data_IF_000333853196
#
_entry.id   IF_000333853196
#
_cell.length_a   1.000
_cell.length_b   1.000
_cell.length_c   1.000
_cell.angle_alpha   90.00
_cell.angle_beta   90.00
_cell.angle_gamma   90.00
#
_symmetry.space_group_name_H-M   'P 1'
#
loop_
_entity.id
_entity.type
_entity.pdbx_description
1 polymer ?
#
# COMPACT_ATOMS: atom_id res chain seq x y z
N UNK A 1 -56.96 -12.86 14.56
CA UNK A 1 -56.44 -11.51 14.59
C UNK A 1 -55.35 -11.44 13.67
N UNK A 2 -55.44 -11.46 12.44
CA UNK A 2 -55.96 -10.65 11.42
C UNK A 2 -55.20 -9.05 11.64
N UNK A 3 -54.70 -8.89 10.66
CA UNK A 3 -53.93 -7.38 10.18
C UNK A 3 -52.01 -7.94 9.86
N UNK A 4 -51.78 -7.31 8.57
CA UNK A 4 -52.31 -7.05 7.44
C UNK A 4 -51.47 -5.93 7.54
N UNK A 5 -50.61 -5.26 6.56
CA UNK A 5 -50.29 -3.92 5.34
C UNK A 5 -48.79 -4.63 5.16
N UNK A 6 -49.13 -4.76 3.81
CA UNK A 6 -48.82 -3.81 2.06
C UNK A 6 -47.83 -2.70 2.74
N UNK A 7 -46.84 -2.16 2.10
CA UNK A 7 -46.61 -2.09 0.51
C UNK A 7 -45.37 -2.43 -0.35
N UNK A 8 -44.85 -2.69 -1.30
CA UNK A 8 -44.47 -2.41 -3.00
C UNK A 8 -43.21 -1.77 -3.14
N UNK A 9 -42.69 -2.45 -4.04
CA UNK A 9 -42.32 -1.65 -5.30
C UNK A 9 -41.25 -2.66 -5.86
N UNK A 10 -41.36 -3.67 -6.97
CA UNK A 10 -40.67 -4.27 -7.90
C UNK A 10 -41.09 -4.60 -9.23
N UNK A 11 -40.95 -3.96 -9.50
CA UNK A 11 -41.34 -3.65 -11.74
C UNK A 11 -40.22 -2.72 -11.93
N UNK A 12 -38.86 -3.34 -12.29
CA UNK A 12 -38.37 -2.29 -13.20
C UNK A 12 -36.80 -3.44 -13.41
N UNK A 13 -37.17 -3.78 -14.40
CA UNK A 13 -35.75 -5.36 -15.15
C UNK A 13 -36.05 -6.04 -16.04
N UNK A 14 -37.12 -5.61 -16.73
CA UNK A 14 -37.14 -6.57 -18.18
C UNK A 14 -37.56 -5.84 -19.26
N UNK A 15 -36.91 -4.32 -19.69
CA UNK A 15 -37.00 -3.40 -20.89
C UNK A 15 -36.21 -3.57 -21.20
N UNK A 16 -34.85 -3.69 -20.71
CA UNK A 16 -33.60 -2.89 -21.58
C UNK A 16 -32.91 -4.22 -22.31
N UNK A 17 -33.94 -5.20 -22.48
CA UNK A 17 -33.28 -6.42 -23.62
C UNK A 17 -34.17 -6.17 -25.03
N UNK A 18 -35.07 -5.40 -24.73
CA UNK A 18 -36.01 -4.95 -26.25
C UNK A 18 -35.52 -4.03 -27.12
N UNK A 19 -34.10 -3.50 -26.78
CA UNK A 19 -33.86 -2.03 -27.63
C UNK A 19 -32.82 -2.41 -28.82
N UNK A 20 -31.72 -3.31 -28.11
CA UNK A 20 -30.66 -3.45 -29.32
C UNK A 20 -30.60 -4.44 -29.99
N UNK A 21 -31.77 -4.97 -30.67
CA UNK A 21 -31.81 -6.11 -31.45
C UNK A 21 -32.49 -5.51 -32.79
N UNK A 22 -33.19 -4.19 -32.53
CA UNK A 22 -33.78 -3.58 -33.62
C UNK A 22 -32.87 -2.95 -35.00
N UNK A 23 -31.31 -2.62 -34.53
CA UNK A 23 -30.02 -1.79 -35.02
C UNK A 23 -29.16 -2.37 -36.06
N UNK A 24 -29.42 -3.85 -36.18
CA UNK A 24 -29.01 -4.31 -37.28
C UNK A 24 -29.89 -5.31 -38.53
N UNK A 25 -30.84 -4.97 -38.84
CA UNK A 25 -31.10 -5.52 -39.62
C UNK A 25 -31.43 -4.43 -41.27
N UNK A 26 -31.24 -3.27 -41.12
CA UNK A 26 -31.56 -1.81 -41.99
C UNK A 26 -30.11 -2.14 -43.11
N UNK A 27 -29.69 -2.99 -43.27
CA UNK A 27 -28.09 -2.66 -43.97
C UNK A 27 -27.93 -4.24 -44.95
N UNK A 28 -28.67 -4.61 -45.31
CA UNK A 28 -28.93 -5.92 -46.26
C UNK A 28 -30.05 -5.73 -47.14
N UNK A 29 -29.54 -5.15 -48.67
CA UNK A 29 -30.77 -5.34 -49.81
C UNK A 29 -31.09 -4.02 -49.93
N UNK A 30 -30.68 -3.38 -50.92
CA UNK A 30 -30.86 -2.74 -52.03
C UNK A 30 -29.52 -2.26 -52.74
N UNK A 31 -29.39 -3.33 -53.99
CA UNK A 31 -29.02 -3.06 -55.42
C UNK A 31 -29.17 -4.51 -56.14
N UNK A 32 -29.94 -3.96 -56.72
CA UNK A 32 -30.34 -4.82 -58.12
C UNK A 32 -30.86 -3.75 -59.24
N UNK A 33 -29.89 -4.09 -60.32
CA UNK A 33 -29.98 -3.89 -61.79
C UNK A 33 -30.15 -2.16 -62.41
N UNK A 34 -28.81 -1.66 -62.76
CA UNK A 34 -29.21 -1.49 -64.28
C UNK A 34 -28.38 -1.72 -65.23
N UNK A 35 -28.94 -2.16 -66.34
CA UNK A 35 -27.96 -2.48 -67.40
C UNK A 35 -27.15 -1.04 -68.33
N UNK A 36 -25.64 -1.13 -68.69
CA UNK A 36 -25.08 -0.29 -69.33
C UNK A 36 -23.58 -1.16 -69.83
N UNK A 37 -24.00 -1.56 -71.01
CA UNK A 37 -23.19 -1.47 -72.35
C UNK A 37 -21.78 -1.24 -72.42
N UNK A 38 -21.62 -2.58 -72.76
CA UNK A 38 -19.58 -2.99 -73.44
C UNK A 38 -19.62 -1.52 -74.32
N UNK A 39 -18.42 -1.32 -73.72
CA UNK A 39 -17.21 -0.70 -74.59
C UNK A 39 -15.94 -0.81 -73.82
N UNK A 40 -14.73 -1.04 -74.51
CA UNK A 40 -13.54 -0.93 -73.57
C UNK A 40 -12.65 0.40 -73.67
N UNK A 41 -11.82 0.46 -73.15
CA UNK A 41 -10.18 0.85 -72.63
C UNK A 41 -10.13 2.17 -71.32
N UNK A 42 -9.67 1.53 -71.05
CA UNK A 42 -9.16 2.39 -69.38
C UNK A 42 -8.48 1.69 -68.70
N UNK A 43 -7.18 0.75 -69.04
CA UNK A 43 -6.52 -0.19 -68.12
C UNK A 43 -5.75 0.59 -67.14
N UNK A 44 -5.47 1.87 -66.70
CA UNK A 44 -3.98 2.04 -66.09
C UNK A 44 -3.94 3.50 -65.35
N UNK A 45 -4.72 3.81 -64.80
CA UNK A 45 -5.51 4.54 -63.65
C UNK A 45 -5.44 4.53 -62.36
N UNK A 46 -5.83 3.30 -61.51
CA UNK A 46 -6.15 3.19 -59.96
C UNK A 46 -4.91 2.56 -59.21
N UNK A 47 -3.91 2.48 -60.18
CA UNK A 47 -2.73 1.87 -59.26
C UNK A 47 -1.47 3.48 -59.29
N UNK A 48 -1.83 4.58 -59.45
CA UNK A 48 -1.76 5.57 -58.85
C UNK A 48 -2.49 6.28 -57.77
N UNK A 49 -3.62 6.05 -57.67
CA UNK A 49 -4.58 6.35 -56.12
C UNK A 49 -3.77 5.34 -54.98
N UNK A 50 -3.36 4.01 -55.01
CA UNK A 50 -3.08 3.33 -54.23
C UNK A 50 -1.46 3.95 -53.62
N UNK A 51 -0.87 4.16 -54.36
CA UNK A 51 0.85 4.98 -54.71
C UNK A 51 0.43 6.48 -53.52
N UNK A 52 -0.75 7.04 -54.03
CA UNK A 52 -0.94 8.20 -53.10
C UNK A 52 -1.44 8.14 -51.84
N UNK A 53 -2.69 6.95 -51.70
CA UNK A 53 -2.69 6.67 -50.43
C UNK A 53 -1.28 6.18 -49.63
N UNK A 54 -0.47 5.13 -49.96
CA UNK A 54 0.52 4.53 -49.18
C UNK A 54 1.30 5.80 -49.05
N UNK A 55 1.80 6.60 -49.90
CA UNK A 55 3.19 7.82 -49.79
C UNK A 55 2.45 8.70 -48.34
N UNK A 56 0.82 8.74 -48.12
CA UNK A 56 0.03 9.40 -46.83
C UNK A 56 -0.14 8.55 -46.25
N UNK A 57 0.23 7.58 -46.14
CA UNK A 57 0.61 6.77 -44.66
C UNK A 57 1.84 6.85 -44.28
N UNK A 58 2.77 6.30 -45.05
CA UNK A 58 4.27 6.75 -44.74
C UNK A 58 4.46 8.06 -44.23
N UNK A 59 4.10 8.96 -45.04
CA UNK A 59 4.14 10.66 -44.23
C UNK A 59 4.08 10.56 -43.03
N UNK A 60 2.61 10.24 -42.28
CA UNK A 60 1.87 9.85 -41.15
C UNK A 60 2.77 9.16 -40.36
N UNK A 61 3.61 8.13 -40.81
CA UNK A 61 4.59 7.45 -40.42
C UNK A 61 5.90 8.05 -39.58
N UNK A 62 6.55 8.68 -40.50
CA UNK A 62 7.72 9.65 -40.15
C UNK A 62 7.18 10.38 -39.38
N UNK A 63 6.08 11.36 -39.41
CA UNK A 63 5.91 12.31 -38.63
C UNK A 63 5.62 11.67 -36.84
N UNK A 64 4.69 10.81 -36.85
CA UNK A 64 4.71 9.29 -35.39
C UNK A 64 6.14 9.43 -34.93
N UNK A 65 7.33 9.02 -35.83
CA UNK A 65 8.62 8.27 -35.44
C UNK A 65 9.24 10.28 -34.81
N UNK A 66 8.85 10.99 -35.54
CA UNK A 66 9.48 12.51 -35.18
C UNK A 66 9.09 13.06 -34.38
N UNK A 67 7.90 12.57 -33.76
CA UNK A 67 7.28 12.62 -32.40
C UNK A 67 7.80 12.72 -31.37
N UNK A 68 8.08 10.70 -31.44
CA UNK A 68 9.06 9.72 -30.78
C UNK A 68 9.89 10.08 -30.14
N UNK A 69 10.83 10.68 -31.25
CA UNK A 69 12.31 11.09 -31.19
C UNK A 69 12.16 12.29 -30.07
N UNK A 70 11.52 13.28 -30.75
CA UNK A 70 11.64 14.29 -29.94
C UNK A 70 11.42 14.40 -28.43
N UNK A 71 9.85 13.48 -28.56
CA UNK A 71 9.72 12.88 -26.83
C UNK A 71 10.78 12.41 -25.72
N UNK A 72 11.31 11.19 -26.86
CA UNK A 72 12.26 11.08 -25.97
C UNK A 72 13.86 11.64 -25.73
N UNK A 73 14.22 12.85 -26.91
CA UNK A 73 15.24 13.85 -26.59
C UNK A 73 14.74 14.69 -25.47
N UNK A 74 13.53 14.75 -25.30
CA UNK A 74 12.71 15.74 -24.17
C UNK A 74 12.79 14.86 -22.65
N UNK A 75 12.64 13.42 -22.67
CA UNK A 75 13.21 13.03 -21.54
C UNK A 75 14.83 12.55 -21.27
N UNK A 76 15.50 12.45 -22.29
CA UNK A 76 17.05 12.58 -21.96
C UNK A 76 17.14 13.70 -21.67
N UNK A 77 16.89 14.91 -21.99
CA UNK A 77 17.26 16.34 -21.27
C UNK A 77 16.54 16.34 -19.84
N UNK A 78 15.83 15.91 -19.39
CA UNK A 78 15.24 15.92 -18.22
C UNK A 78 16.09 15.27 -17.31
N UNK A 79 16.15 13.60 -17.70
CA UNK A 79 17.45 12.95 -16.54
C UNK A 79 18.63 13.28 -16.88
N UNK A 80 18.99 13.77 -17.67
CA UNK A 80 20.63 14.96 -17.96
C UNK A 80 20.26 16.53 -16.79
N UNK A 81 19.52 17.28 -16.78
CA UNK A 81 19.01 18.16 -15.99
C UNK A 81 19.40 17.46 -14.19
N UNK A 82 18.56 16.31 -14.12
CA UNK A 82 18.72 15.76 -12.73
C UNK A 82 20.52 15.33 -12.55
N UNK A 83 21.21 15.17 -13.32
CA UNK A 83 22.70 14.86 -13.25
C UNK A 83 23.60 15.94 -12.53
N UNK A 84 23.10 16.81 -12.64
CA UNK A 84 24.22 18.25 -12.54
C UNK A 84 23.61 18.91 -11.20
N UNK A 85 24.07 17.78 -9.99
CA UNK A 85 24.46 18.29 -8.89
C UNK A 85 25.48 18.11 -8.08
N UNK A 86 26.70 18.72 -7.81
CA UNK A 86 28.53 18.51 -7.86
C UNK A 86 28.52 17.70 -6.75
N UNK A 87 29.44 16.49 -7.04
CA UNK A 87 30.64 16.63 -5.86
C UNK A 87 30.45 15.59 -4.63
N UNK A 88 30.32 14.06 -4.86
CA UNK A 88 31.59 13.42 -4.23
C UNK A 88 31.84 11.80 -4.99
N UNK A 89 32.74 11.70 -5.24
CA UNK A 89 33.06 10.36 -6.01
C UNK A 89 32.95 9.24 -5.47
N UNK A 90 32.55 8.05 -6.32
CA UNK A 90 31.74 6.54 -6.25
C UNK A 90 30.69 6.54 -6.23
N UNK A 91 29.83 7.25 -5.99
CA UNK A 91 28.24 6.47 -5.92
C UNK A 91 27.72 6.68 -7.56
N UNK A 92 27.29 5.67 -7.56
CA UNK A 92 26.25 5.30 -8.65
C UNK A 92 24.74 5.96 -8.39
N UNK A 93 24.64 6.65 -9.20
CA UNK A 93 23.18 7.62 -9.21
C UNK A 93 22.21 6.94 -8.15
N UNK A 94 21.89 7.87 -7.25
CA UNK A 94 20.57 7.10 -6.32
C UNK A 94 19.65 6.13 -7.00
N UNK A 95 19.44 6.86 -7.92
CA UNK A 95 17.80 6.32 -8.89
C UNK A 95 18.38 4.96 -9.59
N UNK A 96 19.30 4.63 -9.21
CA UNK A 96 19.93 3.00 -10.24
C UNK A 96 20.10 1.90 -9.03
N UNK A 97 20.35 2.90 -7.29
CA UNK A 97 20.33 1.99 -6.27
C UNK A 97 18.78 1.72 -6.35
N UNK A 98 18.05 2.87 -6.34
CA UNK A 98 16.69 2.18 -5.79
C UNK A 98 15.95 1.31 -7.15
N UNK A 99 16.41 1.39 -8.42
CA UNK A 99 15.50 0.29 -9.37
C UNK A 99 16.59 -1.10 -8.83
N UNK A 100 18.13 -0.89 -8.50
CA UNK A 100 18.11 -2.60 -8.43
C UNK A 100 17.55 -3.10 -7.27
N UNK A 101 17.03 -2.19 -6.20
CA UNK A 101 16.72 -2.61 -4.71
C UNK A 101 15.41 -3.03 -4.70
N UNK A 102 14.55 -2.37 -5.96
CA UNK A 102 13.36 -2.62 -6.71
C UNK A 102 13.37 -4.16 -7.06
N UNK A 103 14.33 -3.79 -7.97
CA UNK A 103 14.08 -4.86 -8.93
C UNK A 103 14.39 -6.54 -7.93
N UNK A 104 15.22 -6.29 -7.15
CA UNK A 104 15.79 -7.21 -5.85
C UNK A 104 14.35 -8.29 -5.18
N UNK A 105 13.62 -7.25 -5.10
CA UNK A 105 12.00 -7.00 -4.33
C UNK A 105 11.10 -8.25 -5.89
N UNK A 106 11.45 -8.09 -6.83
CA UNK A 106 10.51 -8.67 -8.06
C UNK A 106 11.06 -10.00 -7.97
N UNK A 107 12.52 -10.36 -8.07
CA UNK A 107 13.42 -11.33 -8.04
C UNK A 107 13.07 -12.24 -6.78
N UNK A 108 12.87 -11.38 -5.85
CA UNK A 108 12.40 -12.31 -4.15
C UNK A 108 11.10 -12.93 -4.57
N UNK A 109 10.42 -12.14 -4.78
CA UNK A 109 9.03 -12.82 -5.09
C UNK A 109 8.70 -13.44 -6.11
N UNK A 110 9.39 -13.97 -7.23
CA UNK A 110 9.36 -14.59 -8.07
C UNK A 110 10.52 -16.00 -7.65
N UNK A 111 11.05 -16.10 -6.99
CA UNK A 111 11.66 -16.77 -6.32
C UNK A 111 10.96 -17.37 -5.02
N UNK A 112 10.14 -16.76 -4.51
CA UNK A 112 9.03 -17.28 -3.37
C UNK A 112 8.07 -18.03 -4.38
N UNK A 113 7.55 -17.42 -5.43
CA UNK A 113 6.47 -18.57 -6.24
C UNK A 113 7.04 -19.41 -6.88
N UNK A 114 8.44 -19.92 -7.08
CA UNK A 114 9.03 -20.88 -7.49
C UNK A 114 8.77 -20.86 -9.20
N UNK A 115 8.55 -19.91 -9.79
CA UNK A 115 8.00 -19.93 -11.17
C UNK A 115 9.35 -18.97 -12.01
N UNK A 116 9.24 -19.93 -13.66
CA UNK A 116 10.05 -18.86 -13.93
C UNK A 116 9.98 -17.67 -14.52
N UNK A 117 10.39 -16.21 -15.26
CA UNK A 117 10.11 -15.03 -14.97
C UNK A 117 9.43 -15.22 -16.27
N UNK A 118 9.15 -15.89 -17.49
CA UNK A 118 8.31 -16.41 -18.19
C UNK A 118 6.74 -16.69 -18.03
N UNK A 119 6.80 -17.95 -17.00
CA UNK A 119 5.84 -18.26 -16.29
C UNK A 119 5.10 -17.00 -15.75
N UNK A 120 6.25 -17.04 -14.50
CA UNK A 120 5.16 -15.85 -13.55
C UNK A 120 4.25 -14.36 -14.43
N UNK A 121 5.12 -14.07 -15.73
CA UNK A 121 4.21 -12.91 -16.43
C UNK A 121 3.78 -13.70 -17.03
N UNK A 122 3.25 -14.82 -17.48
CA UNK A 122 2.38 -15.32 -18.16
C UNK A 122 0.95 -15.82 -17.09
N UNK A 123 1.63 -16.20 -15.81
CA UNK A 123 0.59 -17.35 -15.27
C UNK A 123 -0.44 -15.66 -14.33
N UNK A 124 0.24 -14.73 -14.09
CA UNK A 124 -0.10 -13.21 -13.87
C UNK A 124 -0.15 -12.74 -14.98
N UNK A 125 -0.12 -13.23 -16.43
CA UNK A 125 -0.22 -12.38 -17.63
C UNK A 125 -1.71 -12.41 -17.97
N UNK A 126 -2.94 -13.44 -17.19
CA UNK A 126 -4.51 -12.49 -17.56
C UNK A 126 -4.42 -11.24 -16.70
N UNK A 127 -4.42 -10.90 -15.78
CA UNK A 127 -4.10 -9.91 -15.01
C UNK A 127 -3.33 -8.87 -15.44
N UNK A 128 -1.84 -9.70 -15.99
CA UNK A 128 -1.04 -8.42 -16.35
C UNK A 128 -1.09 -7.69 -17.40
N UNK A 129 -1.86 -8.66 -18.64
CA UNK A 129 -1.79 -8.61 -19.94
C UNK A 129 -3.20 -7.50 -19.93
N UNK A 130 -4.10 -8.06 -19.10
CA UNK A 130 -5.65 -6.96 -18.80
C UNK A 130 -4.52 -5.28 -18.24
N UNK A 131 -4.08 -5.62 -17.52
CA UNK A 131 -3.71 -4.17 -16.66
C UNK A 131 -2.47 -3.35 -17.90
N UNK A 132 -1.41 -4.35 -18.29
CA UNK A 132 -0.51 -3.50 -19.13
C UNK A 132 -1.59 -3.01 -20.38
N UNK A 133 -2.23 -3.95 -20.64
CA UNK A 133 -3.53 -3.72 -22.48
C UNK A 133 -4.56 -2.29 -21.46
N UNK A 134 -5.45 -2.30 -20.15
CA UNK A 134 -6.06 -1.01 -19.67
C UNK A 134 -4.97 -0.15 -19.53
N UNK A 135 -3.36 -0.05 -19.45
CA UNK A 135 -2.32 0.66 -19.33
C UNK A 135 -2.32 1.40 -20.76
N UNK A 136 -1.99 0.61 -21.62
CA UNK A 136 -1.76 0.97 -22.95
C UNK A 136 -3.23 1.66 -23.56
N UNK A 137 -4.15 1.22 -22.86
CA UNK A 137 -5.82 1.30 -23.71
C UNK A 137 -5.91 2.92 -22.47
N UNK A 138 -5.45 3.19 -21.58
CA UNK A 138 -5.76 4.41 -20.74
C UNK A 138 -4.42 5.14 -20.08
N UNK A 139 -3.31 5.43 -21.14
CA UNK A 139 -2.27 6.17 -20.52
C UNK A 139 -1.97 6.78 -19.37
N UNK A 140 -3.64 8.07 -19.26
CA UNK A 140 -3.86 8.71 -18.02
C UNK A 140 -3.65 8.16 -17.05
N UNK A 141 -3.77 6.91 -16.57
CA UNK A 141 -3.57 6.59 -15.02
C UNK A 141 -2.38 6.33 -14.85
N UNK A 142 -1.66 5.38 -16.23
CA UNK A 142 -0.45 5.56 -15.50
C UNK A 142 0.40 6.96 -15.79
N UNK A 143 -0.08 7.71 -16.57
CA UNK A 143 0.32 9.26 -16.18
C UNK A 143 0.56 9.97 -14.86
N UNK A 144 -1.01 9.36 -13.94
CA UNK A 144 -0.04 9.84 -12.73
C UNK A 144 0.20 9.51 -11.87
N UNK A 145 0.84 7.90 -12.01
CA UNK A 145 1.51 7.37 -11.26
C UNK A 145 3.68 7.93 -11.71
N UNK A 146 3.45 8.22 -13.38
CA UNK A 146 4.49 8.65 -13.72
C UNK A 146 3.91 10.04 -14.65
N UNK A 147 3.28 10.97 -13.64
CA UNK A 147 3.08 11.83 -13.55
C UNK A 147 4.50 13.18 -13.84
N UNK A 148 5.02 13.80 -14.61
CA UNK A 148 6.25 14.54 -14.85
C UNK A 148 6.16 15.42 -13.36
N UNK A 149 5.36 15.44 -12.60
CA UNK A 149 5.51 16.18 -11.38
C UNK A 149 6.02 15.25 -10.10
N UNK A 150 5.88 13.90 -10.43
CA UNK A 150 6.43 12.71 -9.63
C UNK A 150 7.37 12.09 -9.79
N UNK A 151 8.36 12.44 -10.71
CA UNK A 151 9.63 11.38 -11.76
C UNK A 151 10.16 10.51 -10.27
N UNK A 152 9.56 10.76 -9.13
CA UNK A 152 10.62 9.57 -8.09
C UNK A 152 9.96 8.59 -7.81
N UNK A 153 9.03 8.32 -8.34
CA UNK A 153 8.35 6.74 -8.33
C UNK A 153 8.89 5.89 -9.25
N UNK A 154 9.40 6.59 -10.47
CA UNK A 154 9.92 5.68 -11.59
C UNK A 154 10.95 4.63 -11.06
N UNK A 155 12.00 4.92 -10.08
CA UNK A 155 12.90 4.10 -10.09
C UNK A 155 11.89 2.80 -8.85
N UNK A 156 11.02 2.69 -8.39
CA UNK A 156 10.52 2.01 -8.13
C UNK A 156 9.28 1.07 -8.66
N UNK A 157 8.94 1.48 -9.56
CA UNK A 157 7.71 0.52 -10.60
C UNK A 157 8.23 -0.97 -10.78
N UNK A 158 9.59 -1.09 -10.75
CA UNK A 158 9.46 -2.57 -10.71
C UNK A 158 8.83 -2.99 -9.55
N UNK A 159 9.27 -2.81 -8.62
CA UNK A 159 8.52 -3.32 -7.25
C UNK A 159 7.44 -3.50 -7.16
N UNK A 160 6.39 -2.19 -7.78
CA UNK A 160 5.28 -1.69 -8.11
C UNK A 160 4.34 -2.87 -8.78
N UNK A 161 5.17 -2.82 -10.23
CA UNK A 161 4.46 -3.95 -11.02
C UNK A 161 4.80 -5.50 -10.43
N UNK A 162 5.43 -6.17 -9.82
CA UNK A 162 5.34 -7.02 -8.72
C UNK A 162 4.39 -7.15 -8.29
N UNK A 163 3.12 -6.32 -7.80
CA UNK A 163 2.19 -6.45 -7.03
C UNK A 163 1.25 -5.73 -7.12
N UNK A 164 1.33 -5.40 -8.51
CA UNK A 164 0.30 -4.82 -9.35
C UNK A 164 -1.26 -5.61 -9.18
N UNK A 165 -1.41 -6.83 -8.93
CA UNK A 165 -2.40 -7.84 -8.54
C UNK A 165 -3.27 -7.23 -7.72
N UNK A 166 -2.22 -6.94 -6.23
CA UNK A 166 -2.79 -7.00 -4.89
C UNK A 166 -3.06 -5.40 -4.60
N UNK A 167 -2.52 -4.77 -5.48
CA UNK A 167 -2.25 -2.94 -5.49
C UNK A 167 -3.96 -2.58 -6.23
N UNK A 168 -4.41 -3.39 -6.84
CA UNK A 168 -5.31 -2.99 -8.17
C UNK A 168 -6.97 -2.88 -7.19
N UNK A 169 -7.07 -3.22 -5.92
CA UNK A 169 -8.35 -3.55 -5.42
C UNK A 169 -8.18 -2.18 -4.25
N UNK A 170 -6.66 -1.53 -3.74
CA UNK A 170 -6.53 -0.64 -3.02
C UNK A 170 -5.57 0.49 -4.04
N UNK A 171 -5.91 0.85 -5.47
CA UNK A 171 -5.63 1.90 -6.08
C UNK A 171 -6.07 2.95 -5.74
N UNK A 172 -7.18 3.19 -5.85
CA UNK A 172 -7.44 4.31 -5.16
C UNK A 172 -7.99 4.99 -3.93
N UNK A 173 -8.03 4.29 -3.00
CA UNK A 173 -7.59 5.01 -1.79
C UNK A 173 -6.46 5.25 -1.53
N UNK A 174 -5.08 4.23 -2.04
CA UNK A 174 -3.74 5.09 -2.12
C UNK A 174 -3.49 6.23 -2.78
N UNK A 175 -4.07 6.21 -4.09
CA UNK A 175 -4.20 7.78 -5.29
C UNK A 175 -4.64 8.80 -4.37
N UNK A 176 -6.17 8.63 -4.15
CA UNK A 176 -6.39 9.73 -2.91
C UNK A 176 -5.76 10.05 -1.64
N UNK A 177 -5.34 9.32 -0.73
CA UNK A 177 -4.69 9.51 0.29
C UNK A 177 -2.98 9.93 0.44
N UNK A 178 -2.22 8.84 -0.16
CA UNK A 178 -0.96 9.00 -0.30
C UNK A 178 -0.14 9.63 -1.50
N UNK A 179 -0.40 9.79 -2.79
CA UNK A 179 -0.40 10.41 -3.73
C UNK A 179 -0.74 11.03 -4.07
N UNK A 180 -1.80 12.20 -3.66
CA UNK A 180 -2.48 13.38 -4.06
C UNK A 180 -1.62 14.12 -2.69
N UNK A 181 -1.26 13.67 -1.62
CA UNK A 181 -0.48 14.45 -0.67
C UNK A 181 0.75 14.20 -0.55
N UNK A 182 1.72 15.57 -1.36
CA UNK A 182 3.08 15.07 -1.31
C UNK A 182 3.78 15.08 -0.29
N UNK A 183 3.35 15.10 0.91
CA UNK A 183 4.05 15.34 2.11
C UNK A 183 4.61 13.71 2.59
N UNK A 184 3.09 12.98 2.42
CA UNK A 184 2.84 11.56 3.00
C UNK A 184 3.85 10.53 1.83
N UNK A 185 4.15 11.12 0.72
CA UNK A 185 4.45 10.31 -0.62
C UNK A 185 5.85 10.81 -0.30
N UNK A 186 6.76 12.36 -0.30
CA UNK A 186 8.19 12.35 0.80
C UNK A 186 8.56 11.59 1.23
N UNK A 187 7.82 11.02 2.51
CA UNK A 187 8.20 10.71 3.99
C UNK A 187 7.91 8.92 3.52
N UNK A 188 7.25 8.06 2.36
CA UNK A 188 7.05 7.15 2.68
C UNK A 188 7.79 6.69 1.62
N UNK A 189 8.14 7.29 0.54
CA UNK A 189 9.15 7.02 -0.87
C UNK A 189 10.53 6.23 -0.46
N UNK A 190 11.62 6.95 0.36
CA UNK A 190 12.38 6.32 0.86
C UNK A 190 12.41 4.64 1.03
N UNK A 191 11.21 4.18 1.36
CA UNK A 191 11.08 2.98 2.32
C UNK A 191 9.88 2.30 1.21
N UNK A 192 9.41 2.95 0.46
CA UNK A 192 8.40 2.34 -0.75
C UNK A 192 8.86 0.86 -1.07
N UNK A 193 9.93 0.26 -1.13
CA UNK A 193 10.61 -1.35 -1.90
C UNK A 193 10.47 -1.91 -0.36
N UNK A 194 10.27 -1.44 0.46
CA UNK A 194 9.94 -2.15 1.99
C UNK A 194 8.76 -2.70 2.03
N UNK A 195 8.14 -1.52 1.71
CA UNK A 195 6.60 -1.80 2.10
C UNK A 195 6.47 -2.94 0.79
N UNK A 196 6.56 -2.95 -0.27
CA UNK A 196 6.31 -3.61 -1.38
C UNK A 196 6.62 -5.19 -1.44
N UNK A 197 7.79 -5.44 -0.38
CA UNK A 197 8.29 -6.49 -0.18
C UNK A 197 7.35 -6.84 0.84
N UNK A 198 6.90 -6.42 1.92
CA UNK A 198 5.99 -6.75 3.08
C UNK A 198 4.97 -6.27 2.78
N UNK A 199 4.58 -6.70 1.73
CA UNK A 199 3.24 -6.18 1.39
C UNK A 199 1.97 -7.00 1.26
N UNK A 200 2.38 -8.23 1.58
CA UNK A 200 1.15 -9.36 2.00
C UNK A 200 0.60 -9.26 3.36
N UNK A 201 1.93 -9.03 4.44
CA UNK A 201 1.16 -8.91 5.49
C UNK A 201 0.33 -7.51 6.04
N UNK A 202 0.73 -6.20 5.30
CA UNK A 202 0.19 -5.09 5.16
C UNK A 202 -0.73 -5.09 4.53
N UNK A 203 -1.72 -5.67 3.14
CA UNK A 203 -2.43 -5.65 3.01
C UNK A 203 -3.27 -5.82 3.84
N UNK A 204 -3.95 -6.65 4.39
CA UNK A 204 -5.34 -6.77 5.27
C UNK A 204 -5.51 -5.59 6.25
N UNK A 205 -4.34 -4.81 6.61
CA UNK A 205 -4.63 -3.77 7.40
C UNK A 205 -4.45 -1.97 6.89
N UNK A 206 -4.40 -2.51 5.30
CA UNK A 206 -4.42 -1.16 4.44
C UNK A 206 -5.23 -0.30 4.57
N UNK A 207 -6.71 -0.89 4.52
CA UNK A 207 -8.34 0.14 5.07
C UNK A 207 -7.50 0.94 6.69
N UNK A 208 -7.08 0.75 7.53
CA UNK A 208 -7.51 1.50 8.48
C UNK A 208 -5.67 2.28 8.58
N UNK A 209 -5.27 2.00 8.26
CA UNK A 209 -3.81 2.60 7.87
C UNK A 209 -3.56 3.68 6.97
N UNK A 210 -4.58 3.86 6.28
CA UNK A 210 -5.17 5.11 5.27
C UNK A 210 -5.88 5.53 5.90
N UNK A 211 -6.53 5.55 6.99
CA UNK A 211 -7.30 6.71 7.89
C UNK A 211 -6.34 7.23 8.73
N UNK A 212 -4.92 6.56 9.21
CA UNK A 212 -4.72 7.07 10.07
C UNK A 212 -3.24 7.46 9.74
N UNK A 213 -3.17 7.51 7.99
CA UNK A 213 -2.13 8.34 7.25
C UNK A 213 -1.26 9.23 7.80
N UNK A 214 -2.14 10.65 7.91
CA UNK A 214 -1.45 11.52 8.35
C UNK A 214 -0.95 11.40 9.79
N UNK A 215 -0.76 10.57 10.14
CA UNK A 215 0.02 10.28 11.75
C UNK A 215 0.78 9.24 11.46
N UNK A 216 0.66 8.41 10.44
CA UNK A 216 1.65 7.17 10.39
C UNK A 216 3.04 7.64 9.44
N UNK A 217 2.21 8.17 8.29
CA UNK A 217 3.97 8.86 7.28
C UNK A 217 4.79 9.22 7.49
N UNK A 218 4.96 9.59 9.03
CA UNK A 218 6.00 11.01 9.21
C UNK A 218 7.29 9.46 10.16
N UNK A 219 6.49 8.45 10.30
CA UNK A 219 7.03 7.58 10.94
C UNK A 219 7.02 6.16 10.32
N UNK A 220 7.33 6.34 9.29
CA UNK A 220 7.33 4.95 8.31
C UNK A 220 8.52 3.92 8.28
N UNK A 221 9.48 4.95 8.55
CA UNK A 221 10.91 3.81 8.42
C UNK A 221 11.08 3.29 9.91
N UNK A 222 10.44 4.07 10.80
CA UNK A 222 10.77 3.18 12.25
C UNK A 222 9.58 1.86 12.34
N UNK A 223 8.66 2.01 12.15
CA UNK A 223 7.40 1.63 11.56
C UNK A 223 8.16 0.30 11.39
N UNK A 224 8.84 0.47 9.94
CA UNK A 224 9.01 -0.47 9.64
C UNK A 224 9.54 -1.38 9.86
N UNK A 225 11.03 -0.45 10.51
CA UNK A 225 11.79 -1.13 11.49
C UNK A 225 11.80 -2.65 12.37
N UNK A 226 10.24 -2.32 13.11
CA UNK A 226 9.76 -3.00 13.86
C UNK A 226 8.14 -3.62 13.27
N UNK A 227 8.57 -3.62 12.03
CA UNK A 227 6.87 -4.01 11.26
C UNK A 227 6.62 -5.75 12.23
N UNK A 228 7.84 -6.78 12.20
CA UNK A 228 7.12 -7.88 12.61
C UNK A 228 6.93 -8.08 14.37
N UNK A 229 7.00 -7.05 15.02
CA UNK A 229 7.16 -6.65 16.00
C UNK A 229 5.36 -6.08 16.58
N UNK A 230 4.81 -5.47 15.38
CA UNK A 230 3.75 -4.76 15.48
C UNK A 230 2.70 -5.57 14.86
N UNK A 231 3.05 -6.31 13.73
CA UNK A 231 2.15 -7.43 13.27
C UNK A 231 1.54 -8.38 14.14
N UNK A 232 2.58 -8.63 14.85
CA UNK A 232 1.65 -9.82 16.22
C UNK A 232 0.70 -9.19 16.95
N UNK A 233 0.65 -7.57 16.76
CA UNK A 233 -1.01 -7.10 17.73
C UNK A 233 -2.25 -6.81 16.37
N UNK A 234 -1.43 -6.67 15.54
CA UNK A 234 -2.38 -6.76 14.28
C UNK A 234 -3.54 -7.85 13.80
N UNK A 235 -2.41 -9.28 14.28
CA UNK A 235 -2.68 -10.05 13.98
C UNK A 235 -3.50 -11.47 15.06
N UNK A 236 -4.21 -10.28 15.99
CA UNK A 236 -4.82 -11.14 17.05
C UNK A 236 -6.34 -12.28 16.85
N UNK A 237 -6.27 -13.33 16.88
CA UNK A 237 -6.77 -14.24 16.33
C UNK A 237 -8.21 -14.20 17.56
N UNK A 238 -7.63 -13.89 18.88
CA UNK A 238 -8.83 -13.61 20.02
C UNK A 238 -9.02 -12.46 20.20
N UNK A 239 -9.09 -11.65 19.43
CA UNK A 239 -10.24 -10.31 19.47
C UNK A 239 -11.17 -10.28 18.07
N UNK A 240 -12.15 -9.90 19.01
CA UNK A 240 -13.55 -9.76 17.46
C UNK A 240 -12.59 -8.33 16.85
N UNK A 241 -13.39 -8.36 15.51
CA UNK A 241 -12.45 -7.11 14.44
C UNK A 241 -12.83 -5.84 14.73
N UNK A 242 -13.76 -5.74 15.50
CA UNK A 242 -13.95 -4.52 16.28
C UNK A 242 -12.85 -3.34 17.21
N UNK A 243 -12.37 -4.50 17.59
CA UNK A 243 -11.58 -4.66 18.67
C UNK A 243 -10.12 -4.58 18.22
N UNK A 244 -9.95 -5.25 17.14
CA UNK A 244 -8.63 -5.36 16.32
C UNK A 244 -7.44 -4.27 16.14
N UNK A 245 -8.21 -3.23 16.51
CA UNK A 245 -7.34 -1.67 16.07
C UNK A 245 -7.59 -1.08 17.44
N UNK A 246 -8.09 -1.24 18.25
CA UNK A 246 -8.49 -0.23 19.42
C UNK A 246 -7.17 -0.24 20.32
N UNK A 247 -6.15 -1.09 20.09
CA UNK A 247 -4.48 -0.92 21.10
C UNK A 247 -4.07 0.22 20.16
N UNK A 248 -3.85 0.38 18.47
CA UNK A 248 -3.36 1.01 17.83
C UNK A 248 -4.40 2.45 17.69
N UNK A 249 -5.69 2.31 18.35
CA UNK A 249 -6.45 4.11 18.24
C UNK A 249 -5.96 4.38 19.85
N UNK A 250 -5.82 4.00 20.78
CA UNK A 250 -5.29 4.54 21.81
C UNK A 250 -3.87 5.06 21.99
N UNK A 251 -2.98 4.13 21.19
CA UNK A 251 -1.66 5.02 20.98
C UNK A 251 -1.20 5.67 19.76
N UNK A 252 -2.50 6.34 18.69
CA UNK A 252 -2.08 7.17 17.92
C UNK A 252 -1.56 8.42 18.57
N UNK A 253 -2.65 9.25 19.43
CA UNK A 253 -2.16 10.09 20.40
C UNK A 253 -0.86 10.83 20.77
N UNK A 254 -0.37 9.10 21.06
CA UNK A 254 1.21 8.99 21.56
C UNK A 254 2.21 8.66 20.71
N UNK A 255 2.07 8.33 19.55
CA UNK A 255 2.87 8.08 18.58
C UNK A 255 3.94 8.16 18.22
N UNK A 256 4.68 9.22 18.47
CA UNK A 256 5.89 10.13 17.77
C UNK A 256 6.55 9.62 18.99
N UNK A 257 6.05 10.02 20.63
CA UNK A 257 6.65 8.99 21.79
C UNK A 257 6.91 7.46 21.37
N UNK A 258 5.90 7.11 21.41
CA UNK A 258 6.50 5.17 21.12
C UNK A 258 7.47 5.03 20.00
N UNK A 259 6.82 5.61 18.97
CA UNK A 259 7.64 5.22 17.35
C UNK A 259 9.61 5.57 17.93
N UNK A 260 9.87 6.51 18.33
CA UNK A 260 11.02 7.02 18.96
C UNK A 260 11.34 6.10 19.84
N UNK A 261 10.87 5.29 20.38
CA UNK A 261 11.64 4.09 21.46
C UNK A 261 11.49 2.69 21.03
N UNK A 262 10.62 2.57 20.49
CA UNK A 262 10.28 0.82 19.91
C UNK A 262 11.73 0.29 19.43
N UNK A 263 12.49 0.90 19.39
CA UNK A 263 14.05 0.36 19.44
C UNK A 263 14.09 -0.29 20.83
N UNK A 264 13.78 -0.05 22.09
CA UNK A 264 13.59 -0.17 23.39
C UNK A 264 12.77 -1.16 23.95
N UNK A 265 11.53 -0.77 22.95
CA UNK A 265 10.30 -1.31 23.15
C UNK A 265 9.67 -2.99 22.45
N UNK A 266 9.91 -2.63 21.58
CA UNK A 266 10.13 -3.77 20.49
C UNK A 266 10.77 -5.33 21.00
N UNK A 267 11.61 -5.51 21.45
CA UNK A 267 12.02 -6.80 22.41
C UNK A 267 11.08 -7.10 23.05
N UNK A 268 10.05 -6.71 23.88
CA UNK A 268 9.22 -6.84 24.81
C UNK A 268 7.37 -6.92 24.22
N UNK A 269 7.45 -6.20 23.00
CA UNK A 269 6.39 -6.05 22.67
C UNK A 269 5.92 -7.66 22.27
N UNK A 270 6.41 -8.70 22.04
CA UNK A 270 5.64 -10.10 21.39
C UNK A 270 5.66 -10.93 23.22
N UNK A 271 5.93 -10.39 24.37
CA UNK A 271 5.56 -10.69 25.70
C UNK A 271 4.30 -10.19 26.22
N UNK A 272 4.18 -8.86 25.89
CA UNK A 272 3.33 -8.21 26.05
C UNK A 272 1.95 -8.03 25.26
N UNK A 273 1.81 -8.61 24.31
CA UNK A 273 0.55 -9.37 23.72
C UNK A 273 -0.37 -10.19 24.74
N UNK A 274 -0.22 -10.94 25.52
CA UNK A 274 -1.51 -11.52 26.51
C UNK A 274 -1.64 -10.07 27.13
N UNK A 275 -1.03 -9.30 27.75
CA UNK A 275 -1.54 -8.27 28.63
C UNK A 275 -2.19 -6.97 27.96
N UNK A 276 -2.33 -7.14 27.29
CA UNK A 276 -3.06 -6.21 26.01
C UNK A 276 -3.99 -6.15 26.05
N UNK A 277 -5.19 -6.57 26.61
CA UNK A 277 -6.95 -6.47 27.50
C UNK A 277 -6.67 -6.19 28.07
N UNK A 278 -5.84 -6.29 29.36
CA UNK A 278 -5.30 -5.75 30.70
C UNK A 278 -5.10 -3.96 30.58
N UNK A 279 -4.22 -4.10 29.46
CA UNK A 279 -3.91 -2.44 29.48
C UNK A 279 -5.11 -1.71 28.76
N UNK A 280 -5.77 -2.26 27.78
CA UNK A 280 -6.73 -1.47 27.06
C UNK A 280 -7.96 -1.29 28.35
N UNK A 281 -8.17 -2.04 29.09
CA UNK A 281 -9.25 -1.75 30.51
C UNK A 281 -8.99 -0.43 30.92
N UNK A 282 -9.69 0.46 31.11
CA UNK A 282 -9.68 1.50 31.52
C UNK A 282 -8.48 2.85 31.30
N UNK A 283 -8.41 2.74 30.07
CA UNK A 283 -7.08 3.34 29.27
C UNK A 283 -5.82 3.87 29.83
N UNK A 284 -5.07 2.39 30.47
CA UNK A 284 -3.90 2.37 31.48
C UNK A 284 -3.08 2.88 30.46
N UNK A 285 -3.02 2.70 29.34
CA UNK A 285 -1.48 3.06 28.53
C UNK A 285 -1.59 4.35 28.44
N UNK A 286 -2.38 5.39 28.37
CA UNK A 286 -2.29 6.77 28.63
C UNK A 286 -1.50 6.80 29.95
N UNK A 287 -1.41 6.14 30.98
CA UNK A 287 -1.03 6.34 32.38
C UNK A 287 0.49 6.15 32.31
N UNK A 288 0.48 5.12 31.80
CA UNK A 288 2.05 4.03 31.13
C UNK A 288 3.09 4.79 30.65
N UNK A 289 2.51 5.25 29.11
CA UNK A 289 3.00 6.05 28.06
C UNK A 289 4.26 6.56 28.76
N UNK A 290 4.13 8.27 29.55
CA UNK A 290 5.37 8.63 30.12
C UNK A 290 6.63 8.35 30.38
N UNK A 291 6.29 7.09 31.23
CA UNK A 291 7.07 6.27 32.35
C UNK A 291 7.49 5.15 31.41
N UNK A 292 7.21 4.76 29.98
CA UNK A 292 7.97 3.41 29.25
C UNK A 292 8.85 3.31 29.69
N UNK A 293 9.82 4.47 29.46
CA UNK A 293 11.31 4.39 29.33
C UNK A 293 11.87 3.63 30.59
N UNK A 294 11.05 3.90 31.87
CA UNK A 294 11.71 3.78 32.74
C UNK A 294 11.23 2.05 33.45
N UNK A 295 10.36 1.48 32.67
CA UNK A 295 9.48 0.31 32.87
C UNK A 295 10.67 -0.99 31.94
N UNK A 296 11.19 0.11 30.85
CA UNK A 296 11.91 -0.92 29.90
C UNK A 296 13.17 -0.23 29.57
N UNK A 297 14.03 0.22 30.42
CA UNK A 297 15.56 0.97 30.39
C UNK A 297 16.35 0.58 30.09
N UNK A 298 17.35 0.77 29.13
CA UNK A 298 18.55 0.44 28.76
C UNK A 298 19.32 -0.73 29.58
N UNK A 299 18.94 -0.75 30.78
CA UNK A 299 19.76 -1.32 32.25
C UNK A 299 19.15 -2.98 32.23
N UNK A 300 17.82 -3.46 31.50
CA UNK A 300 17.11 -4.29 31.79
C UNK A 300 17.16 -5.43 30.56
N UNK A 301 18.22 -6.01 30.42
CA UNK A 301 18.15 -7.29 29.40
C UNK A 301 17.49 -8.01 29.97
N UNK A 302 16.63 -8.19 30.70
CA UNK A 302 15.86 -9.18 31.22
C UNK A 302 14.32 -9.03 31.07
N UNK A 303 13.84 -9.63 29.99
CA UNK A 303 12.54 -9.75 29.43
C UNK A 303 11.58 -10.36 30.57
N UNK A 304 11.83 -10.30 31.99
CA UNK A 304 11.74 -10.31 32.93
C UNK A 304 10.34 -9.50 33.64
N UNK A 305 10.07 -8.24 33.25
CA UNK A 305 9.56 -6.90 33.35
C UNK A 305 8.02 -6.95 32.59
N UNK A 306 8.63 -7.48 31.38
CA UNK A 306 7.46 -7.65 30.22
C UNK A 306 6.38 -8.86 30.32
N UNK A 307 7.35 -9.83 30.77
CA UNK A 307 7.09 -10.96 30.84
C UNK A 307 5.58 -11.44 32.51
N UNK A 308 6.40 -10.75 33.25
CA UNK A 308 5.47 -10.41 34.68
C UNK A 308 4.28 -8.87 34.62
N UNK A 309 4.19 -8.92 33.48
CA UNK A 309 3.09 -6.93 33.28
C UNK A 309 2.17 -7.19 34.26
N UNK A 310 1.12 -8.27 34.00
CA UNK A 310 -0.18 -9.25 34.48
C UNK A 310 0.18 -8.73 36.51
N UNK A 311 1.33 -9.23 36.45
CA UNK A 311 1.31 -9.06 38.28
C UNK A 311 1.07 -7.64 38.26
N UNK A 312 2.12 -6.40 37.67
CA UNK A 312 2.05 -5.44 38.06
C UNK A 312 1.06 -4.82 37.57
N UNK A 313 -0.11 -5.14 36.46
CA UNK A 313 -1.39 -4.39 36.39
C UNK A 313 -2.46 -4.78 37.44
N UNK A 314 -2.27 -5.82 38.12
CA UNK A 314 -3.28 -6.70 38.95
C UNK A 314 -2.82 -5.73 40.37
N UNK A 315 -1.75 -5.90 40.87
CA UNK A 315 -1.35 -5.26 42.21
C UNK A 315 -0.86 -3.83 42.28
N UNK A 316 -0.49 -3.26 41.30
CA UNK A 316 -0.40 -2.19 41.30
C UNK A 316 -1.42 -0.65 39.78
N UNK A 317 -2.56 -1.54 39.75
CA UNK A 317 -3.48 -1.16 39.06
C UNK A 317 -4.07 -0.02 39.22
N UNK A 318 -4.45 -0.13 40.84
CA UNK A 318 -4.99 0.77 41.58
C UNK A 318 -3.86 1.90 41.39
N UNK A 319 -2.80 1.80 41.65
CA UNK A 319 -1.83 3.03 41.75
C UNK A 319 -2.02 3.89 40.16
N UNK A 320 -2.15 3.11 39.72
CA UNK A 320 -2.05 4.13 38.49
C UNK A 320 -3.47 4.45 38.40
N UNK A 321 -4.61 4.28 39.27
CA UNK A 321 -5.77 5.33 39.02
C UNK A 321 -5.87 6.36 40.08
N UNK A 322 -4.89 6.42 40.99
CA UNK A 322 -4.34 7.49 42.02
C UNK A 322 -3.56 8.47 41.16
N UNK A 323 -3.66 10.37 41.13
CA UNK A 323 -3.80 11.03 40.50
C UNK A 323 -2.09 10.95 41.42
N UNK A 324 -0.86 11.48 40.65
CA UNK A 324 0.16 11.91 41.10
C UNK A 324 1.10 10.15 41.42
N UNK A 325 0.45 9.20 41.87
CA UNK A 325 1.33 8.32 42.84
C UNK A 325 1.78 7.73 41.66
N UNK A 326 1.60 7.55 39.93
CA UNK A 326 2.67 6.61 39.00
C UNK A 326 3.89 7.73 38.93
N UNK A 327 3.47 9.25 39.00
CA UNK A 327 5.28 9.62 38.84
C UNK A 327 6.45 9.41 39.73
N UNK A 328 5.33 9.20 41.01
CA UNK A 328 6.48 9.03 42.46
C UNK A 328 6.78 7.30 42.13
N UNK A 329 5.89 6.51 41.67
CA UNK A 329 6.60 4.68 41.98
C UNK A 329 7.37 4.68 40.50
N UNK A 330 7.06 5.80 39.47
CA UNK A 330 8.18 5.12 38.33
C UNK A 330 9.77 6.27 38.55
N UNK A 331 9.25 7.87 39.56
CA UNK A 331 10.47 8.25 39.70
C UNK A 331 11.74 7.32 40.52
N UNK A 332 11.53 6.45 41.45
CA UNK A 332 12.33 5.40 42.23
C UNK A 332 13.05 4.78 41.49
N UNK A 333 14.40 4.83 41.63
CA UNK A 333 15.21 4.05 41.02
C UNK A 333 15.36 2.64 41.41
N UNK A 334 14.81 2.32 41.66
CA UNK A 334 14.79 1.18 42.12
C UNK A 334 13.68 0.50 41.72
N UNK A 335 12.34 1.19 41.20
CA UNK A 335 11.39 0.53 41.10
C UNK A 335 11.13 -0.88 39.89
N UNK A 336 12.14 -0.87 39.15
CA UNK A 336 11.88 -2.43 38.41
C UNK A 336 12.17 -3.32 38.88
N UNK A 337 13.39 -2.96 40.19
CA UNK A 337 13.99 -4.35 41.08
C UNK A 337 13.19 -4.73 42.02
N UNK A 338 12.25 -3.87 41.93
CA UNK A 338 10.92 -3.82 42.98
C UNK A 338 10.02 -4.77 42.47
N UNK A 339 9.76 -4.70 40.91
CA UNK A 339 8.66 -5.12 40.32
C UNK A 339 9.13 -6.81 40.15
N UNK A 340 10.80 -6.92 39.64
CA UNK A 340 10.73 -8.29 39.63
C UNK A 340 11.03 -9.04 40.82
N UNK A 341 11.17 -7.84 41.54
CA UNK A 341 11.36 -8.89 43.22
C UNK A 341 9.74 -9.44 43.68
N UNK A 342 9.07 -8.61 43.35
CA UNK A 342 7.42 -8.99 43.45
C UNK A 342 7.13 -9.55 42.64
N UNK A 343 7.39 -9.83 41.34
CA UNK A 343 6.80 -10.64 40.94
C UNK A 343 7.26 -12.14 41.10
N UNK A 344 8.31 -12.04 41.44
CA UNK A 344 9.27 -13.59 42.19
C UNK A 344 8.11 -13.72 43.09
N UNK A 345 7.83 -13.02 44.28
CA UNK A 345 7.43 -13.13 45.84
C UNK A 345 5.76 -12.95 45.61
N UNK A 346 5.18 -12.69 45.21
CA UNK A 346 4.14 -12.48 44.66
C UNK A 346 2.96 -13.50 44.38
N UNK A 347 2.36 -14.20 44.71
CA UNK A 347 0.88 -15.08 44.19
C UNK A 347 1.04 -14.40 43.09
N UNK A 348 0.59 -15.80 42.23
CA UNK A 348 0.59 -15.46 40.95
C UNK A 348 -0.84 -15.52 40.40
N UNK A 349 -1.46 -16.37 41.46
CA UNK A 349 -3.24 -16.30 41.76
C UNK A 349 -3.53 -16.67 43.36
N UNK A 350 -4.50 -15.54 43.17
CA UNK A 350 -5.62 -15.61 44.00
C UNK A 350 -6.27 -16.80 43.46
N UNK A 351 -6.41 -17.92 43.97
CA UNK A 351 -7.53 -19.03 43.32
C UNK A 351 -8.78 -18.18 44.13
N UNK A 352 -9.26 -18.11 43.53
CA UNK A 352 -11.06 -17.92 43.26
C UNK A 352 -11.78 -19.48 43.45
#
# INVERSE_FOLDING_TARGET
>A
RIGNNRSSVDVSSRSLKAIQLKKRRKQKGREDNEDQKIAPSSLLEDDDQNVDAMRARAAKLRLSILKQQLQLQDMERQIVCCDQKPSDERNHPWWVRTISESSSVLLRIMNKSGQSVGEYAWSRGSTGVRIVSELVQNPSRLAQLIDPATPTLVPHVPAILARLDKLESHVAPILERVLNNRRHLASIEPYLDQVLDRFDDIEPHLAWILDNIDALAPYTGLLLKHIDELLVYAHSDDMDQEDQYTLARQLLPYLGYYVSRLDVIGPHLPLLRPHVPLLLRNNRIGKISPHIDRLFARGYKDLNASANLDILLFWFGWTLQVPGLPRFFFAVPGSPRLVSFLAKNMPKRFAR
#
